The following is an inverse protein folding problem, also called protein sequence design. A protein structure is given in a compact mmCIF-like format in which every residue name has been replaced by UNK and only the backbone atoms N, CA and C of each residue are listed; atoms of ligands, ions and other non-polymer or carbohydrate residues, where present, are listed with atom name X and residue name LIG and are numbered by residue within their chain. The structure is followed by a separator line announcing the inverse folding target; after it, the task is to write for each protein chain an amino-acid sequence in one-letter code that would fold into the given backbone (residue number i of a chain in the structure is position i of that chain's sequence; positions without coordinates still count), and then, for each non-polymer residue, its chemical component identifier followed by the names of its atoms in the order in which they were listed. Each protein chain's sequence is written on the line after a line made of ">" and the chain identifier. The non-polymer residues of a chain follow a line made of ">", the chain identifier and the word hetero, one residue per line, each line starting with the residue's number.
data_IF_784152235168
#
_entry.id   IF_784152235168
#
_cell.length_a   1.000
_cell.length_b   1.000
_cell.length_c   1.000
_cell.angle_alpha   90.00
_cell.angle_beta   90.00
_cell.angle_gamma   90.00
#
_symmetry.space_group_name_H-M   'P 1'
#
loop_
_entity.id
_entity.type
_entity.pdbx_description
1 polymer ?
#
# COMPACT_ATOMS: atom_id res chain seq x y z
N UNK A 1 -9.32 -29.44 -31.91
CA UNK A 1 -8.51 -28.78 -30.33
C UNK A 1 -8.61 -28.88 -29.57
N UNK A 2 -8.44 -30.51 -28.68
CA UNK A 2 -9.31 -30.66 -27.46
C UNK A 2 -9.12 -29.62 -26.59
N UNK A 3 -10.80 -29.58 -25.83
CA UNK A 3 -11.58 -28.91 -25.11
C UNK A 3 -10.77 -29.54 -23.64
N UNK A 4 -9.95 -28.91 -23.21
CA UNK A 4 -9.28 -28.94 -21.97
C UNK A 4 -10.19 -28.44 -20.87
N UNK A 5 -10.81 -29.11 -20.14
CA UNK A 5 -11.73 -29.05 -19.05
C UNK A 5 -11.44 -27.36 -18.22
N UNK A 6 -12.14 -26.47 -18.29
CA UNK A 6 -12.37 -25.85 -17.41
C UNK A 6 -11.92 -25.98 -16.31
N UNK A 7 -12.40 -26.82 -15.22
CA UNK A 7 -12.26 -27.59 -14.44
C UNK A 7 -10.60 -27.99 -13.94
N UNK A 8 -10.12 -28.56 -15.17
CA UNK A 8 -8.87 -28.96 -15.14
C UNK A 8 -7.67 -27.87 -15.30
N UNK A 9 -7.80 -26.94 -15.95
CA UNK A 9 -7.24 -25.65 -15.70
C UNK A 9 -7.20 -24.65 -14.59
N UNK A 10 -8.29 -24.70 -14.35
CA UNK A 10 -8.53 -24.18 -12.63
C UNK A 10 -7.62 -25.07 -11.20
N UNK A 11 -7.90 -26.15 -11.34
CA UNK A 11 -7.30 -27.25 -10.53
C UNK A 11 -5.54 -26.85 -11.01
N UNK A 12 -5.09 -27.08 -11.67
CA UNK A 12 -3.66 -26.54 -12.26
C UNK A 12 -3.20 -24.94 -11.82
N UNK A 13 -3.85 -24.55 -11.67
CA UNK A 13 -3.62 -22.86 -11.33
C UNK A 13 -3.86 -22.71 -9.88
N UNK A 14 -4.80 -23.30 -9.42
CA UNK A 14 -4.99 -23.82 -7.68
C UNK A 14 -3.73 -24.40 -7.28
N UNK A 15 -2.96 -25.63 -7.46
CA UNK A 15 -1.90 -26.76 -7.72
C UNK A 15 -0.75 -25.33 -7.69
N UNK A 16 -0.60 -24.52 -8.39
CA UNK A 16 0.34 -23.52 -8.87
C UNK A 16 0.22 -22.94 -7.60
N UNK A 17 -0.46 -22.14 -7.66
CA UNK A 17 -0.73 -21.08 -6.05
C UNK A 17 -0.63 -21.80 -4.84
N UNK A 18 -1.20 -23.31 -4.68
CA UNK A 18 -1.11 -23.85 -3.18
C UNK A 18 0.62 -24.10 -3.22
N UNK A 19 1.49 -24.64 -4.21
CA UNK A 19 2.96 -24.33 -4.21
C UNK A 19 3.74 -23.05 -3.73
N UNK A 20 2.93 -22.36 -3.73
CA UNK A 20 3.64 -20.80 -3.53
C UNK A 20 4.14 -20.44 -5.03
N UNK A 21 4.15 -20.79 -6.09
CA UNK A 21 4.31 -19.93 -7.42
C UNK A 21 3.48 -19.57 -7.81
N UNK A 22 3.25 -17.85 -7.09
CA UNK A 22 2.59 -17.24 -7.53
C UNK A 22 2.53 -16.55 -8.68
N UNK A 23 3.52 -16.32 -9.27
CA UNK A 23 3.99 -15.88 -10.57
C UNK A 23 3.28 -16.69 -11.80
N UNK A 24 3.49 -17.88 -11.48
CA UNK A 24 2.78 -18.91 -12.32
C UNK A 24 1.42 -18.96 -12.18
N UNK A 25 0.98 -19.16 -11.35
CA UNK A 25 -0.80 -19.29 -10.87
C UNK A 25 -1.67 -18.01 -11.61
N UNK A 26 -0.98 -16.63 -11.13
CA UNK A 26 -1.31 -15.46 -11.93
C UNK A 26 -1.82 -15.21 -13.20
N UNK A 27 -0.36 -16.31 -14.03
CA UNK A 27 -0.34 -16.48 -15.76
C UNK A 27 -1.19 -17.20 -15.87
N UNK A 28 -1.69 -18.08 -15.17
CA UNK A 28 -2.37 -19.43 -15.59
C UNK A 28 -4.08 -18.78 -14.88
N UNK A 29 -4.16 -18.29 -13.95
CA UNK A 29 -5.60 -17.41 -14.07
C UNK A 29 -6.01 -16.76 -15.47
N UNK A 30 -5.09 -15.72 -15.60
CA UNK A 30 -4.96 -14.54 -15.73
C UNK A 30 -5.29 -15.47 -17.83
N UNK A 31 -4.59 -16.81 -18.47
CA UNK A 31 -4.98 -17.15 -19.35
C UNK A 31 -6.25 -18.23 -19.48
N UNK A 32 -7.01 -18.45 -18.20
CA UNK A 32 -8.49 -18.77 -18.35
C UNK A 32 -9.28 -17.81 -18.28
N UNK A 33 -8.88 -16.40 -17.58
CA UNK A 33 -9.94 -15.20 -18.13
C UNK A 33 -9.88 -14.83 -19.11
N UNK A 34 -8.81 -14.64 -19.93
CA UNK A 34 -9.28 -14.81 -21.45
C UNK A 34 -9.89 -15.15 -22.16
N UNK A 35 -9.86 -16.75 -21.99
CA UNK A 35 -10.85 -17.61 -22.67
C UNK A 35 -12.38 -17.60 -22.11
N UNK A 36 -12.58 -17.12 -20.69
CA UNK A 36 -13.56 -17.77 -20.27
C UNK A 36 -13.72 -16.02 -18.68
N UNK A 37 -13.82 -14.80 -19.16
CA UNK A 37 -14.01 -13.53 -18.30
C UNK A 37 -14.65 -13.15 -16.86
N UNK A 38 -15.56 -14.39 -17.57
CA UNK A 38 -16.80 -14.21 -15.98
C UNK A 38 -16.62 -15.20 -15.03
N UNK A 39 -15.60 -15.97 -15.39
CA UNK A 39 -15.56 -17.18 -14.04
C UNK A 39 -14.70 -16.73 -13.06
N UNK A 40 -15.41 -16.72 -12.06
CA UNK A 40 -15.32 -15.93 -10.98
C UNK A 40 -14.52 -16.57 -9.98
N UNK A 41 -14.05 -17.66 -9.89
CA UNK A 41 -12.84 -18.43 -9.24
C UNK A 41 -11.32 -17.91 -10.21
N UNK A 42 -11.78 -17.70 -10.86
CA UNK A 42 -10.33 -17.33 -11.87
C UNK A 42 -9.99 -15.77 -11.44
N UNK A 43 -10.63 -15.03 -11.38
CA UNK A 43 -10.29 -13.51 -11.04
C UNK A 43 -10.12 -13.64 -9.64
N UNK A 44 -10.85 -14.35 -8.81
CA UNK A 44 -10.45 -14.31 -7.36
C UNK A 44 -8.85 -14.73 -7.16
N UNK A 45 -8.68 -16.29 -7.93
CA UNK A 45 -7.43 -16.39 -8.45
C UNK A 45 -6.03 -15.62 -9.09
N UNK A 46 -6.68 -14.72 -9.31
CA UNK A 46 -5.60 -13.84 -10.21
C UNK A 46 -5.15 -12.58 -9.16
N UNK A 47 -6.07 -12.12 -8.35
CA UNK A 47 -6.29 -11.05 -7.27
C UNK A 47 -5.17 -11.86 -6.00
N UNK A 48 -5.58 -12.99 -5.85
CA UNK A 48 -4.96 -13.41 -4.40
C UNK A 48 -3.35 -14.21 -4.69
N UNK A 49 -2.87 -14.46 -6.62
CA UNK A 49 -1.60 -14.56 -6.86
C UNK A 49 -0.86 -13.10 -7.02
N UNK A 50 -1.43 -12.19 -6.87
CA UNK A 50 -1.01 -10.85 -6.94
C UNK A 50 -0.72 -10.83 -5.67
N UNK A 51 -1.67 -10.55 -4.53
CA UNK A 51 -1.15 -10.49 -3.36
C UNK A 51 -0.21 -11.84 -2.78
N UNK A 52 0.37 -12.35 -2.93
CA UNK A 52 0.58 -13.57 -3.19
C UNK A 52 2.53 -13.47 -3.47
N UNK A 53 2.63 -12.92 -4.07
CA UNK A 53 3.48 -11.87 -4.52
C UNK A 53 4.17 -11.33 -3.62
N UNK A 54 3.21 -10.26 -3.21
CA UNK A 54 4.09 -9.15 -1.77
C UNK A 54 3.83 -10.19 -0.77
N UNK A 55 3.06 -10.93 0.18
CA UNK A 55 2.55 -11.38 0.82
C UNK A 55 2.54 -13.12 1.19
N UNK A 56 2.92 -14.19 1.08
CA UNK A 56 2.56 -15.85 0.78
C UNK A 56 1.20 -15.83 1.72
N UNK A 57 1.67 -15.62 3.63
CA UNK A 57 0.65 -15.68 4.26
C UNK A 57 -0.74 -14.95 4.25
N UNK A 58 -1.22 -14.16 4.27
CA UNK A 58 -2.20 -13.24 3.24
C UNK A 58 -3.14 -13.96 2.02
N UNK A 59 -2.39 -14.06 1.33
CA UNK A 59 -3.07 -14.37 0.22
C UNK A 59 -3.38 -16.24 0.22
N UNK A 60 -2.85 -17.15 0.99
CA UNK A 60 -3.17 -18.33 1.91
C UNK A 60 -4.26 -18.07 2.82
N UNK A 61 -4.41 -17.57 3.55
CA UNK A 61 -5.27 -16.94 4.31
C UNK A 61 -6.78 -16.81 4.22
N UNK A 62 -6.59 -15.77 2.84
CA UNK A 62 -7.64 -15.48 2.03
C UNK A 62 -8.29 -16.51 0.85
N UNK A 63 -7.37 -17.03 0.60
CA UNK A 63 -7.18 -18.66 -0.28
C UNK A 63 -8.23 -19.84 0.58
N UNK A 64 -7.92 -20.17 1.90
CA UNK A 64 -8.39 -21.15 2.63
C UNK A 64 -9.89 -20.75 3.08
N UNK A 65 -9.66 -18.76 3.19
CA UNK A 65 -11.48 -18.54 3.63
C UNK A 65 -12.66 -18.86 2.24
N UNK A 66 -11.62 -18.15 0.97
CA UNK A 66 -12.51 -18.25 0.00
C UNK A 66 -12.64 -19.79 0.08
N UNK A 67 -12.30 -20.54 0.01
CA UNK A 67 -12.84 -22.23 -0.16
C UNK A 67 -13.63 -22.37 0.60
N UNK A 68 -14.16 -21.91 1.98
CA UNK A 68 -15.01 -22.11 2.65
C UNK A 68 -15.78 -21.47 2.20
N UNK A 69 -15.92 -20.37 1.81
CA UNK A 69 -17.20 -19.51 1.78
C UNK A 69 -17.75 -20.03 0.36
N UNK A 70 -16.79 -20.09 -0.90
CA UNK A 70 -17.25 -20.19 -2.08
C UNK A 70 -18.78 -20.65 -2.64
N UNK A 71 -18.85 -22.01 -1.57
CA UNK A 71 -20.35 -22.85 -1.89
C UNK A 71 -21.54 -21.87 -1.18
N UNK A 72 -21.00 -21.70 -0.10
CA UNK A 72 -21.92 -21.45 0.99
C UNK A 72 -22.66 -20.10 0.35
N UNK A 73 -22.25 -19.02 -0.28
CA UNK A 73 -22.64 -17.80 -0.54
C UNK A 73 -22.45 -17.31 -1.54
N UNK A 74 -23.44 -16.98 -2.47
CA UNK A 74 -23.32 -16.20 -3.91
C UNK A 74 -22.73 -15.01 -3.67
N UNK A 75 -21.77 -14.62 -2.92
CA UNK A 75 -21.13 -13.16 -3.12
C UNK A 75 -20.04 -13.42 -2.46
N UNK A 76 -19.41 -14.67 -2.50
CA UNK A 76 -18.50 -14.49 -1.88
C UNK A 76 -16.74 -13.96 -2.31
N UNK A 77 -17.13 -14.04 -4.05
CA UNK A 77 -16.50 -12.90 -4.81
C UNK A 77 -16.07 -11.61 -3.99
N UNK A 78 -17.39 -10.83 -3.76
CA UNK A 78 -17.52 -9.17 -3.42
C UNK A 78 -16.88 -9.22 -1.99
N UNK A 79 -17.14 -10.79 -1.21
CA UNK A 79 -16.47 -10.92 0.25
C UNK A 79 -14.74 -10.48 0.05
N UNK A 80 -14.12 -11.48 -0.62
CA UNK A 80 -12.86 -11.49 -0.81
C UNK A 80 -12.33 -10.03 -1.53
N UNK A 81 -12.81 -9.41 -2.71
CA UNK A 81 -12.83 -8.28 -3.49
C UNK A 81 -12.51 -7.28 -2.19
N UNK A 82 -13.84 -7.28 -1.30
CA UNK A 82 -13.56 -6.11 0.34
C UNK A 82 -12.55 -6.27 1.04
N UNK A 83 -12.32 -7.80 1.29
CA UNK A 83 -11.09 -8.05 2.47
C UNK A 83 -10.11 -7.45 1.69
N UNK A 84 -9.70 -7.59 0.33
CA UNK A 84 -8.37 -7.05 0.21
C UNK A 84 -8.34 -5.39 -0.23
N UNK A 85 -9.35 -5.05 -0.47
CA UNK A 85 -9.46 -3.54 -0.62
C UNK A 85 -8.99 -2.79 1.11
N UNK A 86 -9.82 -3.73 1.93
CA UNK A 86 -9.53 -3.39 3.14
C UNK A 86 -7.74 -3.85 3.71
N UNK A 87 -7.49 -4.52 3.29
CA UNK A 87 -6.12 -4.78 3.37
C UNK A 87 -5.27 -3.47 2.91
N UNK A 88 -5.00 -3.44 1.83
CA UNK A 88 -4.67 -2.11 0.79
C UNK A 88 -4.91 -0.95 1.53
N UNK A 89 -6.32 -0.57 1.72
CA UNK A 89 -6.12 0.82 2.48
C UNK A 89 -5.26 0.74 3.38
N UNK A 90 -5.75 -0.12 4.31
CA UNK A 90 -4.92 -0.44 5.64
C UNK A 90 -3.20 0.34 5.70
N UNK A 91 -2.83 -0.66 4.63
CA UNK A 91 -0.93 -0.73 3.99
C UNK A 91 -1.32 0.69 3.83
N UNK A 92 -1.49 1.39 2.85
CA UNK A 92 -1.51 2.94 2.91
C UNK A 92 -1.54 3.73 3.95
N UNK A 93 -2.51 3.75 5.05
CA UNK A 93 -2.64 4.47 5.80
C UNK A 93 -1.77 4.45 6.80
N UNK A 94 -1.36 3.10 7.22
CA UNK A 94 -0.05 3.30 8.04
C UNK A 94 1.29 3.74 7.17
N UNK A 95 1.14 3.45 5.96
CA UNK A 95 2.33 3.82 5.31
C UNK A 95 2.37 5.70 5.93
N UNK A 96 1.02 6.09 5.14
CA UNK A 96 0.88 7.97 5.50
C UNK A 96 1.46 8.13 7.18
N UNK A 97 1.04 7.54 7.96
CA UNK A 97 1.46 7.82 9.60
C UNK A 97 2.59 7.32 9.77
N UNK A 98 3.07 6.74 9.44
CA UNK A 98 4.92 6.41 9.16
C UNK A 98 5.99 7.19 8.53
N UNK A 99 5.23 8.11 7.19
CA UNK A 99 6.28 8.82 6.85
C UNK A 99 6.10 10.29 6.88
N UNK A 100 4.84 10.47 7.52
CA UNK A 100 4.14 11.88 7.74
C UNK A 100 5.52 12.80 8.94
N UNK A 101 5.64 12.14 10.28
CA UNK A 101 6.93 12.24 11.17
C UNK A 101 8.21 11.89 10.31
N UNK A 102 8.83 11.16 9.47
CA UNK A 102 10.45 11.40 8.91
C UNK A 102 10.22 12.28 8.03
N UNK A 103 9.52 12.26 6.82
CA UNK A 103 9.53 14.13 6.21
C UNK A 103 9.25 15.28 7.09
N UNK A 104 8.51 15.35 8.37
CA UNK A 104 8.66 16.03 9.32
C UNK A 104 10.03 16.44 9.95
N UNK A 105 10.87 15.07 10.43
CA UNK A 105 12.35 15.15 11.06
C UNK A 105 13.20 15.90 10.08
N UNK A 106 13.20 15.32 8.42
CA UNK A 106 14.12 15.89 7.34
C UNK A 106 13.33 17.20 7.04
N UNK A 107 12.65 17.94 6.94
CA UNK A 107 12.63 19.41 6.65
C UNK A 107 13.02 19.87 7.96
N UNK A 108 12.85 19.58 8.88
CA UNK A 108 13.11 20.57 10.40
C UNK A 108 14.60 20.37 10.44
N UNK A 109 15.30 18.93 10.18
CA UNK A 109 16.13 18.43 11.03
C UNK A 109 17.61 19.25 10.69
N UNK A 110 17.56 20.13 9.67
CA UNK A 110 18.30 21.35 9.01
C UNK A 110 17.65 22.53 9.27
N UNK A 111 16.27 22.67 9.60
CA UNK A 111 16.06 24.27 9.86
C UNK A 111 15.82 24.47 11.69
N UNK A 112 15.49 25.65 11.58
CA UNK A 112 14.80 26.09 13.10
C UNK A 112 13.68 26.59 13.08
N UNK A 113 12.61 26.25 13.87
CA UNK A 113 11.74 26.62 14.21
C UNK A 113 11.37 28.58 14.16
N UNK A 114 10.64 29.43 13.23
CA UNK A 114 10.58 30.21 13.44
C UNK A 114 10.74 30.87 14.84
N UNK A 115 9.38 30.45 15.46
CA UNK A 115 9.66 31.18 17.67
C UNK A 115 10.97 31.26 17.55
N UNK A 116 12.47 30.06 17.66
CA UNK A 116 13.31 30.14 17.75
C UNK A 116 14.36 31.31 17.34
N UNK A 117 14.22 31.19 15.70
CA UNK A 117 14.61 32.22 15.00
C UNK A 117 13.44 33.84 16.11
N UNK A 118 13.03 33.74 15.97
CA UNK A 118 12.46 35.50 17.24
C UNK A 118 13.36 35.87 18.65
N UNK A 119 13.72 34.87 19.34
CA UNK A 119 14.08 34.26 20.27
C UNK A 119 15.80 34.82 20.11
N UNK A 120 16.23 34.42 18.65
CA UNK A 120 17.64 34.88 18.73
C UNK A 120 17.71 36.53 17.99
N UNK A 121 16.69 36.51 17.75
CA UNK A 121 16.30 38.30 17.17
C UNK A 121 16.44 39.10 18.59
N UNK A 122 15.34 38.57 18.92
CA UNK A 122 15.54 39.34 20.53
C UNK A 122 17.04 39.31 21.41
N UNK A 123 17.40 38.47 21.38
CA UNK A 123 19.08 38.04 21.88
C UNK A 123 20.10 39.06 21.16
N UNK A 124 19.70 39.38 20.46
CA UNK A 124 20.83 39.61 19.44
C UNK A 124 20.47 41.69 19.11
N UNK A 125 19.28 42.04 19.63
CA UNK A 125 18.70 42.56 19.35
C UNK A 125 18.49 43.73 17.87
N UNK A 126 18.73 42.36 17.27
CA UNK A 126 18.70 43.31 15.96
C UNK A 126 18.15 41.80 14.93
N UNK A 127 17.11 41.84 14.20
CA UNK A 127 16.68 41.25 13.18
C UNK A 127 17.82 41.38 12.16
N UNK A 128 18.37 42.18 11.34
CA UNK A 128 19.41 41.67 10.06
C UNK A 128 20.25 41.31 10.51
N UNK A 129 21.50 41.57 11.76
CA UNK A 129 22.04 40.51 12.48
C UNK A 129 21.86 39.42 12.64
N UNK A 130 20.73 38.71 12.68
CA UNK A 130 20.08 37.80 13.26
C UNK A 130 19.64 36.95 12.30
N UNK A 131 19.51 37.50 11.05
CA UNK A 131 18.95 36.88 9.82
C UNK A 131 20.71 36.97 8.81
N UNK A 132 21.15 38.07 9.19
CA UNK A 132 22.78 37.61 8.30
C UNK A 132 23.99 36.33 8.86
N UNK A 133 23.53 36.05 10.16
CA UNK A 133 24.00 35.06 11.01
C UNK A 133 23.41 33.51 10.57
N UNK A 134 22.74 33.26 10.12
CA UNK A 134 21.82 32.23 9.92
C UNK A 134 21.52 31.89 8.71
N UNK A 135 21.16 32.92 7.61
CA UNK A 135 20.23 32.94 5.87
C UNK A 135 21.28 31.62 5.41
N UNK A 136 22.77 31.42 5.99
CA UNK A 136 23.58 30.56 4.81
C UNK A 136 23.23 29.03 5.75
N UNK A 137 23.28 28.95 7.20
CA UNK A 137 23.45 27.85 7.51
C UNK A 137 22.04 27.01 7.96
N UNK A 138 21.16 27.61 7.60
CA UNK A 138 19.97 26.99 8.08
C UNK A 138 18.49 27.74 7.85
N UNK A 139 17.62 26.95 7.21
CA UNK A 139 16.35 26.97 7.12
C UNK A 139 15.15 27.34 7.87
N UNK A 140 14.94 28.75 8.04
CA UNK A 140 13.44 28.66 9.16
C UNK A 140 12.17 28.55 8.40
N UNK A 141 11.98 27.69 9.25
CA UNK A 141 10.53 26.62 9.26
C UNK A 141 9.44 27.30 9.69
N UNK A 142 8.44 27.67 9.20
CA UNK A 142 6.91 27.90 9.69
C UNK A 142 5.89 27.34 9.23
N UNK A 143 5.27 27.03 10.85
CA UNK A 143 4.57 25.83 11.00
C UNK A 143 2.76 26.25 11.00
N UNK A 144 2.58 27.36 11.09
CA UNK A 144 1.62 28.03 11.67
C UNK A 144 1.18 29.10 10.30
N UNK A 145 0.22 29.55 9.52
CA UNK A 145 -0.25 30.68 9.12
C UNK A 145 0.22 32.20 10.02
N UNK A 146 -0.48 31.46 10.66
CA UNK A 146 -0.42 32.91 12.00
C UNK A 146 1.01 33.45 12.79
N UNK A 147 2.15 32.60 11.91
CA UNK A 147 3.80 33.08 12.43
C UNK A 147 4.12 33.96 10.65
N UNK A 148 3.18 34.07 9.81
CA UNK A 148 3.81 35.12 9.07
C UNK A 148 3.21 36.37 8.89
N UNK A 149 1.50 36.46 9.64
CA UNK A 149 1.35 37.48 9.71
C UNK A 149 1.16 38.34 10.91
#
# INVERSE_FOLDING_TARGET
>A
MAKISEELLLQRAENEFLQGNFKKALRSYGLILKDHPTLDEAKVGVYLSDLGSDSQDEAQALFDYYQIIKDEKENAVDIIDGLLDSLDTTKQTLQELLLDPVEEEVEYGDGIRYSDFLKLVESRESFKKAFEDIMFSTKVVITDKDEFI
#
